data_IF_288691966791
#
_entry.id   IF_288691966791
#
_cell.length_a   1.000
_cell.length_b   1.000
_cell.length_c   1.000
_cell.angle_alpha   90.00
_cell.angle_beta   90.00
_cell.angle_gamma   90.00
#
_symmetry.space_group_name_H-M   'P 1'
#
loop_
_entity.id
_entity.type
_entity.pdbx_description
1 polymer ?
#
# COMPACT_ATOMS: atom_id res chain seq x y z
N UNK A 1 -19.11 -10.78 -45.84
CA UNK A 1 -18.77 -11.43 -44.10
C UNK A 1 -17.65 -11.12 -43.41
N UNK A 2 -16.79 -9.95 -43.63
CA UNK A 2 -15.84 -9.36 -43.10
C UNK A 2 -15.78 -8.60 -41.69
N UNK A 3 -17.03 -7.78 -41.67
CA UNK A 3 -17.28 -6.49 -40.91
C UNK A 3 -17.75 -6.99 -39.82
N UNK A 4 -18.39 -7.91 -39.41
CA UNK A 4 -18.52 -8.90 -38.11
C UNK A 4 -17.42 -8.78 -37.32
N UNK A 5 -16.86 -10.00 -37.80
CA UNK A 5 -15.23 -9.93 -37.22
C UNK A 5 -14.50 -8.88 -36.98
N UNK A 6 -14.10 -7.79 -37.93
CA UNK A 6 -13.63 -6.92 -37.43
C UNK A 6 -14.42 -6.01 -36.47
N UNK A 7 -15.75 -6.04 -36.57
CA UNK A 7 -16.46 -5.41 -35.03
C UNK A 7 -15.95 -6.06 -33.58
N UNK A 8 -16.77 -7.62 -33.87
CA UNK A 8 -15.88 -8.48 -32.88
C UNK A 8 -13.94 -8.30 -32.57
N UNK A 9 -13.25 -8.20 -33.08
CA UNK A 9 -12.22 -7.61 -33.12
C UNK A 9 -11.61 -6.45 -31.92
N UNK A 10 -12.67 -5.34 -32.77
CA UNK A 10 -12.57 -3.96 -32.07
C UNK A 10 -13.23 -4.06 -30.94
N UNK A 11 -14.48 -4.43 -30.66
CA UNK A 11 -14.88 -4.71 -28.80
C UNK A 11 -13.82 -5.58 -28.53
N UNK A 12 -13.13 -6.25 -28.80
CA UNK A 12 -12.09 -7.06 -27.48
C UNK A 12 -10.97 -6.60 -27.25
N UNK A 13 -10.81 -5.85 -28.42
CA UNK A 13 -9.66 -4.52 -28.31
C UNK A 13 -9.99 -3.97 -27.01
N UNK A 14 -11.23 -3.23 -27.11
CA UNK A 14 -11.34 -1.53 -26.22
C UNK A 14 -12.07 -3.05 -24.90
N UNK A 15 -12.72 -3.91 -24.76
CA UNK A 15 -12.30 -4.83 -23.46
C UNK A 15 -11.11 -5.16 -22.97
N UNK A 16 -10.31 -5.41 -23.90
CA UNK A 16 -8.79 -5.74 -23.28
C UNK A 16 -8.29 -4.31 -22.96
N UNK A 17 -8.65 -3.35 -22.98
CA UNK A 17 -7.50 -1.89 -22.82
C UNK A 17 -8.80 -1.40 -21.46
N UNK A 18 -9.16 -1.90 -20.93
CA UNK A 18 -9.83 -1.69 -19.42
C UNK A 18 -9.39 -1.04 -18.44
N UNK A 19 -8.58 -0.30 -18.59
CA UNK A 19 -7.89 0.32 -17.32
C UNK A 19 -7.97 -1.12 -16.24
N UNK A 20 -6.00 -0.98 -16.27
CA UNK A 20 -5.23 -1.16 -14.94
C UNK A 20 -5.38 -0.26 -13.93
N UNK A 21 -6.07 -0.31 -13.27
CA UNK A 21 -5.90 1.16 -12.17
C UNK A 21 -4.46 0.60 -11.21
N UNK A 22 -3.56 1.35 -11.20
CA UNK A 22 -2.76 1.60 -10.21
C UNK A 22 -3.37 2.28 -8.84
N UNK A 23 -3.36 1.21 -7.73
CA UNK A 23 -3.79 1.71 -6.47
C UNK A 23 -2.35 2.46 -5.88
N UNK A 24 -2.45 3.38 -5.13
CA UNK A 24 -1.65 3.76 -4.73
C UNK A 24 -2.08 4.39 -2.78
N UNK A 25 -1.45 4.10 -1.95
CA UNK A 25 -1.67 5.18 -0.13
C UNK A 25 -1.85 6.78 -1.04
N UNK A 26 -2.90 7.14 -0.94
CA UNK A 26 -2.92 8.83 -1.29
C UNK A 26 -3.99 9.25 -0.02
N UNK A 27 -3.01 10.59 0.80
CA UNK A 27 -3.53 11.11 1.87
C UNK A 27 -3.69 12.25 1.19
N UNK A 28 -4.97 13.09 2.11
CA UNK A 28 -5.00 14.18 1.74
C UNK A 28 -4.24 15.27 2.66
N UNK A 29 -3.68 16.22 1.90
CA UNK A 29 -2.61 16.98 2.44
C UNK A 29 -3.26 17.89 3.65
N UNK A 30 -2.82 17.92 4.75
CA UNK A 30 -3.02 18.75 6.02
C UNK A 30 -2.93 20.20 5.69
N UNK A 31 -3.82 20.72 5.81
CA UNK A 31 -4.29 22.32 6.04
C UNK A 31 -3.33 22.97 7.12
N UNK A 32 -2.49 24.22 6.83
CA UNK A 32 -1.37 25.34 7.86
C UNK A 32 -0.42 24.30 7.76
N UNK A 33 -0.05 24.36 8.87
CA UNK A 33 1.55 24.17 9.83
C UNK A 33 1.24 21.92 10.17
N UNK A 34 0.13 21.87 10.02
CA UNK A 34 0.09 20.32 10.43
C UNK A 34 0.98 19.27 8.97
N UNK A 35 1.37 18.36 9.77
CA UNK A 35 2.48 17.35 9.23
C UNK A 35 1.97 15.72 8.93
N UNK A 36 1.17 15.73 10.44
CA UNK A 36 0.88 13.78 10.25
C UNK A 36 -0.33 13.88 9.65
N UNK A 37 -0.09 13.36 9.01
CA UNK A 37 -1.25 12.05 7.73
C UNK A 37 -1.64 10.68 7.97
N UNK A 38 -2.60 10.25 7.77
CA UNK A 38 -2.64 8.52 7.87
C UNK A 38 -3.01 8.01 9.17
N UNK A 39 -3.46 7.02 9.48
CA UNK A 39 -3.78 6.26 10.45
C UNK A 39 -2.59 5.43 11.13
N UNK A 40 -2.91 4.78 12.14
CA UNK A 40 -2.41 3.43 13.10
C UNK A 40 -3.45 2.68 13.10
N UNK A 41 -3.40 1.34 12.57
CA UNK A 41 -4.23 0.27 12.45
C UNK A 41 -3.70 -0.90 13.01
N UNK A 42 -4.55 -1.76 13.25
CA UNK A 42 -3.98 -2.86 13.66
C UNK A 42 -4.73 -4.22 12.83
N UNK A 43 -3.99 -5.53 12.87
CA UNK A 43 -3.95 -6.48 11.79
C UNK A 43 -4.08 -7.69 12.79
N UNK A 44 -5.06 -8.71 12.58
CA UNK A 44 -4.65 -10.20 13.27
C UNK A 44 -3.79 -10.87 12.43
N UNK A 45 -3.05 -11.74 12.46
CA UNK A 45 -2.16 -12.42 11.50
C UNK A 45 -2.90 -13.68 11.77
N UNK A 46 -3.07 -14.28 10.14
CA UNK A 46 -2.99 -15.71 10.34
C UNK A 46 -2.15 -16.48 10.56
N UNK A 47 -1.78 -18.27 10.20
CA UNK A 47 -0.89 -18.71 10.46
C UNK A 47 0.03 -18.41 9.56
N UNK A 48 -0.43 -18.69 8.66
CA UNK A 48 0.51 -18.49 7.20
C UNK A 48 1.24 -17.52 6.84
N UNK A 49 0.93 -15.94 7.96
CA UNK A 49 1.09 -14.88 7.27
C UNK A 49 2.71 -14.71 8.35
N UNK A 50 3.21 -13.71 7.05
CA UNK A 50 4.91 -13.19 7.48
C UNK A 50 4.61 -11.69 7.34
N UNK A 51 5.54 -10.80 8.57
CA UNK A 51 5.30 -9.56 8.45
C UNK A 51 5.45 -8.65 6.94
N UNK A 52 6.30 -9.68 6.30
CA UNK A 52 6.79 -8.74 5.03
C UNK A 52 5.76 -9.13 4.09
N UNK A 53 4.47 -9.96 4.25
CA UNK A 53 3.04 -10.63 3.68
C UNK A 53 2.48 -9.29 3.99
N UNK A 54 2.20 -9.29 5.33
CA UNK A 54 1.54 -8.40 5.82
C UNK A 54 1.85 -6.97 5.35
N UNK A 55 3.34 -6.53 5.65
CA UNK A 55 3.60 -5.53 5.21
C UNK A 55 3.55 -4.89 3.77
N UNK A 56 3.48 -5.86 2.72
CA UNK A 56 3.46 -5.79 1.44
C UNK A 56 1.80 -5.99 1.17
N UNK A 57 0.61 -6.19 1.57
CA UNK A 57 -0.53 -6.06 1.58
C UNK A 57 -0.94 -4.40 2.22
N UNK A 58 -0.19 -3.80 2.55
CA UNK A 58 -0.66 -2.57 3.46
C UNK A 58 0.73 -1.63 3.24
N UNK A 59 1.47 -2.55 2.00
CA UNK A 59 1.90 -0.75 1.23
C UNK A 59 3.30 -0.25 2.07
N UNK A 60 3.34 -1.02 3.17
CA UNK A 60 4.98 -0.41 3.89
C UNK A 60 5.89 -1.48 3.75
N UNK A 61 7.27 -0.96 4.41
CA UNK A 61 8.32 -1.50 4.03
C UNK A 61 8.82 -2.66 4.94
N UNK A 62 9.43 -3.56 5.02
CA UNK A 62 10.22 -4.71 5.52
C UNK A 62 10.85 -3.95 6.54
N UNK A 63 11.50 -3.42 6.67
CA UNK A 63 12.23 -2.87 8.04
C UNK A 63 11.18 -1.48 8.80
N UNK A 64 10.17 -0.69 8.67
CA UNK A 64 8.69 -0.46 8.96
C UNK A 64 8.20 -0.91 9.78
N UNK A 65 7.79 -2.03 9.32
CA UNK A 65 6.68 -3.18 9.95
C UNK A 65 7.61 -3.84 10.88
N UNK A 66 8.82 -4.04 10.83
CA UNK A 66 9.51 -5.10 11.35
C UNK A 66 9.93 -3.73 12.92
N UNK A 67 10.18 -2.71 12.79
CA UNK A 67 10.40 -1.67 13.42
C UNK A 67 9.33 -1.36 14.82
N UNK A 68 7.83 -1.29 13.89
CA UNK A 68 6.52 -1.13 14.65
C UNK A 68 6.01 -2.39 15.78
N UNK A 69 6.88 -3.21 15.46
CA UNK A 69 6.28 -4.43 16.08
C UNK A 69 7.30 -5.42 16.72
N UNK A 70 8.29 -4.92 17.23
CA UNK A 70 9.42 -5.40 18.35
C UNK A 70 9.20 -6.53 19.20
N UNK A 71 9.51 -7.71 19.08
CA UNK A 71 9.19 -9.31 19.71
C UNK A 71 8.14 -9.79 18.84
N UNK A 72 7.40 -9.62 17.93
CA UNK A 72 6.82 -10.45 17.00
C UNK A 72 8.13 -11.03 15.87
N UNK A 73 8.18 -12.51 15.61
CA UNK A 73 8.99 -13.25 14.80
C UNK A 73 8.40 -12.39 13.72
N UNK A 74 9.33 -12.12 12.45
CA UNK A 74 9.05 -11.64 11.12
C UNK A 74 8.43 -12.78 10.03
N UNK A 75 8.78 -14.22 10.50
CA UNK A 75 8.58 -15.36 9.79
C UNK A 75 7.62 -16.08 10.13
N UNK A 76 7.30 -16.08 11.19
CA UNK A 76 6.24 -16.58 11.88
C UNK A 76 5.25 -15.97 13.18
N UNK A 77 4.42 -14.64 13.04
CA UNK A 77 4.16 -13.91 13.94
C UNK A 77 3.15 -14.68 14.96
N UNK A 78 2.72 -15.65 14.13
CA UNK A 78 1.09 -16.85 14.95
C UNK A 78 -0.04 -16.20 15.12
N UNK A 79 -0.57 -16.88 14.70
CA UNK A 79 -2.11 -16.66 14.37
C UNK A 79 -2.63 -16.05 15.84
N UNK A 80 -3.56 -14.87 15.23
CA UNK A 80 -4.18 -14.36 16.56
C UNK A 80 -3.40 -13.04 16.85
N UNK A 81 -1.48 -12.95 16.82
CA UNK A 81 -1.11 -12.15 16.86
C UNK A 81 -1.40 -10.32 15.99
N UNK A 82 -1.64 -9.83 17.61
CA UNK A 82 -2.15 -8.11 16.83
C UNK A 82 -0.95 -7.56 16.12
N UNK A 83 -0.69 -7.11 14.82
CA UNK A 83 0.29 -6.71 14.51
C UNK A 83 -0.15 -5.28 13.89
N UNK A 84 0.57 -4.18 14.41
CA UNK A 84 0.70 -2.71 13.95
C UNK A 84 1.39 -2.59 12.55
N UNK A 85 0.37 -1.94 12.09
CA UNK A 85 0.69 -0.92 10.59
C UNK A 85 0.60 -0.08 10.85
N UNK A 86 2.37 0.35 10.76
CA UNK A 86 3.15 1.95 10.78
C UNK A 86 2.69 3.11 9.64
N UNK A 87 1.03 2.55 9.54
CA UNK A 87 0.48 3.69 8.08
C UNK A 87 0.23 5.36 8.76
N UNK A 88 0.76 5.64 9.60
CA UNK A 88 0.59 7.61 9.81
C UNK A 88 2.01 7.82 9.91
N UNK A 89 1.84 8.34 9.14
CA UNK A 89 3.14 9.29 8.59
C UNK A 89 3.31 11.03 9.19
N UNK A 90 4.83 11.30 9.54
CA UNK A 90 4.93 12.76 9.59
C UNK A 90 5.88 12.96 8.03
N UNK A 91 5.22 14.25 7.54
CA UNK A 91 5.68 14.76 6.34
C UNK A 91 7.14 15.58 6.58
N UNK A 92 7.73 14.97 5.69
CA UNK A 92 8.98 16.08 5.97
C UNK A 92 8.91 17.65 5.55
N UNK A 93 10.01 18.10 6.57
CA UNK A 93 9.90 19.39 6.72
C UNK A 93 10.72 20.29 5.09
N UNK A 94 9.91 19.83 4.01
CA UNK A 94 10.71 20.32 2.82
C UNK A 94 9.55 20.85 1.42
N UNK A 95 9.69 21.56 0.77
CA UNK A 95 8.57 21.97 -0.13
C UNK A 95 7.85 20.47 -0.57
N UNK A 96 6.24 20.70 -0.75
CA UNK A 96 5.40 19.72 -0.90
C UNK A 96 5.12 19.65 -1.97
N UNK A 97 6.58 19.66 -2.88
CA UNK A 97 6.77 19.53 -4.66
C UNK A 97 6.87 18.19 -5.06
N UNK A 98 6.92 18.15 -5.80
CA UNK A 98 7.66 17.00 -6.86
C UNK A 98 7.51 15.43 -6.16
N UNK A 99 8.37 14.76 -6.05
CA UNK A 99 8.90 13.55 -5.42
C UNK A 99 9.75 14.08 -4.67
N UNK A 100 9.55 13.28 -3.49
CA UNK A 100 10.44 13.59 -1.90
C UNK A 100 10.76 12.07 -1.80
N UNK A 101 11.86 11.48 -1.73
CA UNK A 101 12.81 10.18 -0.64
C UNK A 101 13.04 10.34 0.29
N UNK A 102 12.56 9.91 1.62
CA UNK A 102 13.17 9.76 2.77
C UNK A 102 14.03 8.55 2.80
N UNK A 103 15.65 8.33 2.88
CA UNK A 103 16.65 7.19 2.57
C UNK A 103 16.97 6.72 4.50
N UNK A 104 16.25 7.60 5.46
CA UNK A 104 16.50 7.35 6.34
C UNK A 104 15.62 6.28 7.74
#
# INVERSE_FOLDING_TARGET
>A
MPIKSLLIAMLALVVGTTFSRAYAATYLLPEGSDSVIGEVQYVTARHEDTLLDIGRRYGVGYEEIVAANRGVDPWLPGEGTQVLIPSQYILPDVPRKGVVVSLA
#
